data_IF_945928072060
#
_entry.id   IF_945928072060
#
_cell.length_a   1.000
_cell.length_b   1.000
_cell.length_c   1.000
_cell.angle_alpha   90.00
_cell.angle_beta   90.00
_cell.angle_gamma   90.00
#
_symmetry.space_group_name_H-M   'P 1'
#
loop_
_entity.id
_entity.type
_entity.pdbx_description
1 polymer ?
#
# COMPACT_ATOMS: atom_id res chain seq x y z
N UNK A 1 -10.48 -26.03 -10.10
CA UNK A 1 -9.43 -25.37 -9.49
C UNK A 1 -8.63 -23.92 -9.91
N UNK A 2 -9.25 -23.03 -9.14
CA UNK A 2 -8.49 -21.36 -9.43
C UNK A 2 -7.48 -21.83 -8.73
N UNK A 3 -6.20 -21.37 -9.59
CA UNK A 3 -4.56 -20.73 -9.39
C UNK A 3 -4.93 -19.69 -8.98
N UNK A 4 -4.57 -19.13 -7.67
CA UNK A 4 -4.04 -18.35 -6.80
C UNK A 4 -2.73 -18.17 -7.81
N UNK A 5 -2.52 -17.43 -8.91
CA UNK A 5 -0.91 -16.89 -9.16
C UNK A 5 -0.74 -15.43 -8.91
N UNK A 6 -0.73 -15.42 -7.82
CA UNK A 6 -0.21 -14.30 -7.26
C UNK A 6 1.20 -14.16 -7.87
N UNK A 7 2.19 -13.17 -7.90
CA UNK A 7 3.52 -13.26 -8.30
C UNK A 7 4.41 -14.22 -7.52
N UNK A 8 5.13 -14.98 -7.84
CA UNK A 8 5.68 -16.04 -6.41
C UNK A 8 6.84 -15.32 -5.92
N UNK A 9 6.81 -14.07 -5.44
CA UNK A 9 6.91 -13.20 -4.18
C UNK A 9 6.11 -12.80 -3.17
N UNK A 10 5.18 -12.46 -3.78
CA UNK A 10 3.46 -12.24 -3.14
C UNK A 10 2.78 -12.97 -1.95
N UNK A 11 2.60 -12.32 -0.98
CA UNK A 11 1.35 -13.54 -0.33
C UNK A 11 0.28 -12.58 0.25
N UNK A 12 -0.90 -12.86 0.20
CA UNK A 12 -2.12 -12.16 0.97
C UNK A 12 -2.12 -11.92 1.80
N UNK A 13 -3.03 -11.19 3.04
CA UNK A 13 -2.94 -10.65 4.30
C UNK A 13 -3.98 -11.87 4.91
N UNK A 14 -4.98 -12.53 4.04
CA UNK A 14 -5.83 -13.45 4.69
C UNK A 14 -4.76 -14.88 4.84
N UNK A 15 -3.92 -14.71 3.85
CA UNK A 15 -3.00 -15.81 4.00
C UNK A 15 -2.12 -16.01 5.12
N UNK A 16 -1.34 -14.90 5.36
CA UNK A 16 -0.52 -14.43 6.65
C UNK A 16 -1.25 -14.22 7.77
N UNK A 17 -2.22 -14.12 7.80
CA UNK A 17 -3.68 -13.89 8.78
C UNK A 17 -3.96 -15.37 9.49
N UNK A 18 -3.98 -16.59 8.30
CA UNK A 18 -4.19 -17.54 8.62
C UNK A 18 -2.94 -18.34 9.14
N UNK A 19 -1.98 -18.46 9.00
CA UNK A 19 -0.53 -18.51 9.19
C UNK A 19 -0.07 -18.56 10.79
N UNK A 20 -0.56 -16.96 11.35
CA UNK A 20 -0.77 -16.76 12.36
C UNK A 20 -1.43 -16.83 13.37
N UNK A 21 -2.90 -16.92 12.71
CA UNK A 21 -3.62 -18.14 13.74
C UNK A 21 -2.96 -19.74 13.83
N UNK A 22 -2.58 -20.03 12.78
CA UNK A 22 -2.14 -21.28 12.78
C UNK A 22 -0.53 -21.62 14.06
N UNK A 23 -0.15 -20.01 14.31
CA UNK A 23 0.79 -20.65 15.19
C UNK A 23 2.35 -20.97 14.01
N UNK A 24 1.91 -20.65 12.47
CA UNK A 24 3.55 -20.81 11.93
C UNK A 24 4.74 -20.63 12.22
N UNK A 25 5.42 -21.12 12.07
CA UNK A 25 6.77 -20.43 12.53
C UNK A 25 7.21 -19.87 11.16
N UNK A 26 7.01 -17.92 11.06
CA UNK A 26 7.20 -17.10 10.19
C UNK A 26 7.75 -15.85 10.76
N UNK A 27 8.47 -14.91 10.23
CA UNK A 27 8.82 -13.74 10.65
C UNK A 27 8.30 -13.08 10.14
N UNK A 28 7.92 -11.47 10.76
CA UNK A 28 7.47 -10.38 9.88
C UNK A 28 8.16 -9.16 10.47
N UNK A 29 8.54 -9.55 8.90
CA UNK A 29 9.49 -7.55 9.18
C UNK A 29 8.68 -6.53 8.56
N UNK A 30 8.98 -5.45 8.92
CA UNK A 30 8.21 -4.18 9.38
C UNK A 30 9.00 -3.13 8.38
N UNK A 31 9.41 -2.97 7.23
CA UNK A 31 10.08 -1.84 6.67
C UNK A 31 9.21 -0.77 6.67
N UNK A 32 8.48 -0.11 7.59
CA UNK A 32 8.18 1.32 7.56
C UNK A 32 9.10 1.95 8.56
N UNK A 33 8.86 3.01 8.74
CA UNK A 33 9.17 4.19 9.77
C UNK A 33 8.83 3.61 11.01
N UNK A 34 9.95 3.78 11.68
CA UNK A 34 9.59 4.30 13.17
C UNK A 34 8.07 4.63 13.74
N UNK A 35 7.73 5.60 12.97
CA UNK A 35 6.61 6.33 13.64
C UNK A 35 5.42 5.61 13.11
N UNK A 36 5.28 5.04 11.95
CA UNK A 36 4.48 4.58 11.14
C UNK A 36 4.01 3.08 12.26
N UNK A 37 5.34 2.21 12.46
CA UNK A 37 5.15 1.10 13.43
C UNK A 37 4.62 1.40 14.48
N UNK A 38 5.24 2.31 15.55
CA UNK A 38 4.33 3.21 16.55
C UNK A 38 2.89 3.46 16.86
N UNK A 39 2.47 3.72 15.66
CA UNK A 39 0.66 4.16 15.60
C UNK A 39 0.22 2.77 15.45
N UNK A 40 0.55 1.62 14.86
CA UNK A 40 0.10 0.00 14.69
C UNK A 40 1.26 -0.76 13.57
N UNK A 41 1.30 -1.84 14.26
CA UNK A 41 1.86 -2.80 13.60
C UNK A 41 1.49 -4.34 13.77
N UNK A 42 2.04 -5.38 13.50
CA UNK A 42 1.55 -6.87 13.12
C UNK A 42 2.71 -7.05 14.58
N UNK A 43 1.45 -7.99 15.21
CA UNK A 43 2.13 -8.80 16.63
C UNK A 43 3.53 -9.19 16.34
N UNK A 44 4.45 -9.17 17.36
CA UNK A 44 5.76 -9.96 16.75
C UNK A 44 6.43 -9.51 15.86
N UNK A 45 6.15 -8.25 14.80
CA UNK A 45 6.90 -8.03 13.84
C UNK A 45 8.58 -7.25 14.71
N UNK A 46 9.49 -7.22 13.41
CA UNK A 46 10.33 -6.99 13.25
C UNK A 46 10.22 -5.87 12.82
N UNK A 47 10.94 -4.24 13.76
CA UNK A 47 10.95 -3.08 12.39
C UNK A 47 12.35 -3.04 12.05
N UNK A 48 12.62 -3.04 10.70
CA UNK A 48 13.76 -2.51 9.86
C UNK A 48 13.53 -1.33 8.73
N UNK A 49 13.52 -0.40 9.04
CA UNK A 49 12.97 0.40 7.77
C UNK A 49 13.77 0.28 6.77
N UNK A 50 13.37 0.12 5.65
CA UNK A 50 13.84 0.00 4.07
C UNK A 50 14.72 0.46 3.76
N UNK A 51 14.91 2.10 4.36
CA UNK A 51 16.39 2.62 4.04
C UNK A 51 17.34 2.48 4.71
N UNK A 52 17.30 1.65 6.03
CA UNK A 52 18.15 0.75 6.62
C UNK A 52 18.80 -0.32 6.56
N UNK A 53 17.93 -1.09 4.96
CA UNK A 53 18.18 -2.71 5.07
C UNK A 53 19.29 -2.83 4.16
N UNK A 54 20.18 -3.70 5.17
CA UNK A 54 21.37 -4.35 4.60
C UNK A 54 21.95 -5.58 5.36
N UNK A 55 22.87 -6.16 4.93
CA UNK A 55 23.27 -7.24 5.50
C UNK A 55 24.00 -7.17 6.70
N UNK A 56 24.71 -5.70 7.21
CA UNK A 56 25.03 -5.78 8.50
C UNK A 56 23.62 -5.57 9.48
N UNK A 57 22.78 -4.62 9.11
CA UNK A 57 21.22 -4.14 9.88
C UNK A 57 20.90 -5.79 10.20
N UNK A 58 20.34 -6.50 8.94
CA UNK A 58 19.53 -7.87 8.77
C UNK A 58 20.26 -8.96 10.11
N UNK A 59 21.63 -9.02 10.04
CA UNK A 59 21.89 -9.47 11.31
C UNK A 59 22.26 -9.06 13.09
N UNK A 60 21.81 -7.51 12.85
CA UNK A 60 21.84 -6.60 14.21
C UNK A 60 20.28 -7.49 14.88
N UNK A 61 19.14 -7.31 13.89
CA UNK A 61 17.85 -7.61 14.04
C UNK A 61 17.93 -9.01 14.22
N UNK A 62 18.65 -9.86 14.38
CA UNK A 62 18.35 -11.46 14.51
C UNK A 62 18.28 -12.47 12.86
N UNK A 63 18.36 -11.27 11.66
CA UNK A 63 18.10 -11.82 10.73
C UNK A 63 19.68 -11.92 9.53
N UNK A 64 20.00 -12.48 10.09
CA UNK A 64 21.78 -12.86 10.01
C UNK A 64 21.78 -14.11 8.93
N UNK A 65 23.00 -14.88 8.49
CA UNK A 65 23.12 -15.87 8.04
C UNK A 65 22.32 -16.77 7.96
N UNK A 66 21.79 -17.44 9.83
CA UNK A 66 21.09 -18.82 9.63
C UNK A 66 19.14 -18.00 9.90
N UNK A 67 19.05 -17.01 9.27
CA UNK A 67 17.70 -16.67 8.70
C UNK A 67 17.61 -16.95 6.98
N UNK A 68 18.45 -17.03 6.29
CA UNK A 68 17.89 -16.94 5.05
C UNK A 68 17.24 -17.74 4.35
N UNK A 69 17.38 -18.96 5.16
CA UNK A 69 16.01 -19.63 4.56
C UNK A 69 14.90 -19.79 5.41
N UNK A 70 14.61 -19.15 6.51
CA UNK A 70 13.36 -18.95 7.10
C UNK A 70 12.35 -18.45 6.31
N UNK A 71 11.44 -18.62 6.75
CA UNK A 71 10.09 -17.75 6.14
C UNK A 71 9.93 -16.17 6.75
N UNK A 72 10.34 -15.64 5.91
CA UNK A 72 10.21 -13.87 6.39
C UNK A 72 9.41 -13.32 5.78
N UNK A 73 8.05 -12.52 6.16
CA UNK A 73 7.11 -11.72 5.43
C UNK A 73 7.23 -10.44 5.46
N UNK A 74 7.97 -9.95 4.89
CA UNK A 74 8.16 -8.00 4.40
C UNK A 74 6.74 -7.49 4.27
N UNK A 75 6.53 -6.53 5.12
CA UNK A 75 5.10 -5.32 5.26
C UNK A 75 5.68 -4.71 4.99
N UNK A 76 4.96 -3.41 4.43
CA UNK A 76 5.16 -1.99 4.87
C UNK A 76 3.54 -1.36 4.69
N UNK A 77 3.35 0.16 4.63
CA UNK A 77 2.14 0.31 4.42
C UNK A 77 1.20 0.04 3.18
N UNK A 78 1.89 -0.15 1.81
CA UNK A 78 0.81 -0.15 0.79
C UNK A 78 1.46 -1.38 -0.09
N UNK A 79 2.87 -1.90 0.10
CA UNK A 79 3.74 -3.15 -1.27
C UNK A 79 5.07 -2.63 -1.06
N UNK A 80 4.89 -0.84 -1.83
CA UNK A 80 5.73 -0.49 -2.60
C UNK A 80 7.16 -1.08 -1.57
N UNK A 81 7.49 -0.34 -0.71
CA UNK A 81 8.78 -0.18 0.41
C UNK A 81 9.03 -1.85 0.40
N UNK A 82 7.96 -3.20 0.74
CA UNK A 82 8.36 -4.23 0.77
C UNK A 82 9.01 -4.74 -0.32
N UNK A 83 8.25 -4.74 -1.36
CA UNK A 83 9.16 -4.92 -2.79
C UNK A 83 10.53 -4.35 -2.50
N UNK A 84 10.49 -3.01 -2.57
CA UNK A 84 12.17 -2.85 -2.63
C UNK A 84 12.98 -3.64 -1.68
N UNK A 85 12.51 -3.69 -0.04
CA UNK A 85 13.63 -4.95 0.58
C UNK A 85 13.45 -6.36 0.34
N UNK A 86 12.33 -6.93 -0.57
CA UNK A 86 12.43 -7.79 -1.07
C UNK A 86 13.37 -8.40 -2.16
N UNK A 87 13.51 -7.08 -2.87
CA UNK A 87 14.78 -7.28 -4.14
C UNK A 87 16.15 -7.06 -3.41
N UNK A 88 16.57 -6.26 -2.02
CA UNK A 88 17.61 -6.39 -1.77
C UNK A 88 17.87 -7.48 -0.93
N UNK A 89 17.04 -7.87 0.06
CA UNK A 89 17.11 -9.64 0.45
C UNK A 89 17.21 -10.86 -0.06
N UNK A 90 16.54 -10.77 -1.61
CA UNK A 90 17.04 -11.90 -2.16
C UNK A 90 18.15 -11.65 -2.82
N UNK A 91 18.96 -10.61 -3.55
CA UNK A 91 20.13 -10.07 -3.63
C UNK A 91 21.15 -10.61 -2.80
N UNK A 92 20.80 -10.94 -1.73
CA UNK A 92 21.73 -10.91 0.01
C UNK A 92 21.58 -12.56 0.04
N UNK A 93 20.54 -13.15 -0.59
CA UNK A 93 20.35 -14.71 -0.62
C UNK A 93 19.48 -15.12 0.04
N UNK A 94 18.40 -14.60 0.85
CA UNK A 94 17.48 -15.03 1.53
C UNK A 94 16.41 -15.57 -0.01
N UNK A 95 16.19 -16.91 0.73
CA UNK A 95 15.38 -17.59 -0.17
C UNK A 95 13.99 -17.98 -0.10
N UNK A 96 13.27 -17.71 1.42
CA UNK A 96 12.14 -17.98 1.55
C UNK A 96 11.44 -16.65 2.38
N UNK A 97 11.31 -15.77 1.49
CA UNK A 97 10.82 -14.23 1.47
C UNK A 97 9.61 -14.03 0.72
N UNK A 98 8.72 -13.30 1.28
CA UNK A 98 7.50 -12.74 0.53
C UNK A 98 7.02 -11.39 0.91
N UNK A 99 6.64 -10.75 0.26
CA UNK A 99 6.09 -9.49 0.34
C UNK A 99 4.42 -9.59 0.70
N UNK A 100 3.95 -8.80 1.59
CA UNK A 100 2.13 -8.72 1.99
C UNK A 100 1.97 -7.74 0.59
N UNK A 101 1.23 -8.69 0.14
CA UNK A 101 0.47 -7.83 -0.86
C UNK A 101 -0.42 -6.50 -0.45
N UNK A 102 -0.37 -5.55 -0.80
CA UNK A 102 -1.08 -4.13 -0.32
C UNK A 102 -0.32 -3.64 1.15
N UNK A 103 0.45 -4.49 1.65
CA UNK A 103 0.57 -3.85 3.09
C UNK A 103 -0.55 -3.98 4.12
N UNK A 104 0.01 -3.25 5.22
CA UNK A 104 -0.79 -2.68 6.17
C UNK A 104 -2.20 -2.44 5.75
N UNK A 105 -2.47 -1.70 4.66
CA UNK A 105 -4.01 -0.97 4.31
C UNK A 105 -4.54 -2.14 3.74
N UNK A 106 -4.29 -3.30 3.58
CA UNK A 106 -5.12 -4.05 2.95
C UNK A 106 -5.23 -5.14 4.40
N UNK A 107 -4.32 -5.48 5.55
CA UNK A 107 -4.23 -6.13 6.71
C UNK A 107 -5.49 -5.23 7.39
N UNK A 108 -5.29 -3.64 7.29
CA UNK A 108 -6.58 -2.93 8.36
C UNK A 108 -7.93 -2.94 7.89
N UNK A 109 -8.09 -3.07 6.09
CA UNK A 109 -9.25 -3.22 5.03
C UNK A 109 -10.19 -4.79 5.59
N UNK A 110 -9.11 -5.17 5.40
CA UNK A 110 -9.24 -6.89 6.07
C UNK A 110 -10.38 -7.16 7.29
N UNK A 111 -9.78 -6.01 8.30
CA UNK A 111 -10.45 -6.23 9.95
C UNK A 111 -9.44 -7.33 10.65
N UNK A 112 -7.96 -7.58 10.00
CA UNK A 112 -7.08 -8.11 10.40
C UNK A 112 -6.51 -7.43 11.75
N UNK A 113 -6.14 -8.82 12.80
CA UNK A 113 -5.59 -7.91 14.44
C UNK A 113 -3.85 -7.08 14.12
N UNK A 114 -4.24 -5.95 14.85
CA UNK A 114 -2.50 -5.73 14.92
C UNK A 114 -2.94 -4.93 16.19
N UNK A 115 -1.28 -4.41 16.51
CA UNK A 115 -0.75 -3.87 18.18
C UNK A 115 -1.45 -2.23 18.07
N UNK A 116 -2.22 -1.53 18.39
CA UNK A 116 -1.66 -0.14 18.82
C UNK A 116 -0.79 -0.18 19.70
N UNK A 117 0.47 1.05 19.68
CA UNK A 117 0.96 1.53 20.71
C UNK A 117 0.47 2.79 21.18
N UNK A 118 0.00 2.98 22.67
CA UNK A 118 -0.55 3.76 23.22
C UNK A 118 -0.43 5.24 22.80
N UNK A 119 -1.42 6.05 22.31
CA UNK A 119 -1.57 7.09 21.93
C UNK A 119 -0.42 8.37 21.81
N UNK A 120 -0.48 8.47 20.45
CA UNK A 120 0.07 9.65 19.82
C UNK A 120 -1.05 10.31 19.57
N UNK A 121 -1.05 11.44 20.67
CA UNK A 121 -2.01 12.82 20.01
C UNK A 121 -1.32 13.77 18.64
N UNK A 122 -2.36 13.77 18.07
CA UNK A 122 -2.11 14.37 16.38
C UNK A 122 -1.44 15.69 17.47
N UNK A 123 0.35 15.57 16.88
CA UNK A 123 1.29 16.94 16.90
C UNK A 123 0.66 17.59 15.07
N UNK A 124 -0.66 18.33 15.28
CA UNK A 124 -0.39 19.78 14.93
C UNK A 124 1.12 19.98 14.49
N UNK A 125 2.01 20.57 13.52
CA UNK A 125 2.85 21.15 13.24
C UNK A 125 4.03 21.11 14.26
N UNK A 126 5.24 20.57 13.47
CA UNK A 126 6.41 21.43 13.08
C UNK A 126 7.40 20.23 12.00
N UNK A 127 7.93 20.59 11.05
CA UNK A 127 8.13 22.16 10.68
C UNK A 127 8.67 22.63 8.89
N UNK A 128 8.71 23.41 8.52
CA UNK A 128 9.10 24.03 7.21
C UNK A 128 10.22 23.24 7.31
N UNK A 129 10.30 22.31 5.97
CA UNK A 129 12.13 21.51 5.74
C UNK A 129 11.56 22.92 4.05
N UNK A 130 12.97 23.23 3.31
CA UNK A 130 12.68 23.84 2.46
C UNK A 130 11.92 23.18 1.16
N UNK A 131 10.60 23.10 0.92
CA UNK A 131 10.49 23.15 -0.23
C UNK A 131 10.69 24.44 -1.26
N UNK A 132 11.86 23.69 -2.22
CA UNK A 132 12.50 25.13 -2.93
C UNK A 132 11.06 25.62 -3.64
N UNK A 133 11.22 26.97 -3.92
CA UNK A 133 9.77 27.47 -4.54
C UNK A 133 9.61 26.75 -6.04
N UNK A 134 10.08 26.15 -6.52
CA UNK A 134 10.30 25.47 -8.22
C UNK A 134 10.22 23.88 -7.70
N UNK A 135 9.56 23.22 -6.48
CA UNK A 135 9.29 21.84 -6.57
C UNK A 135 7.82 21.11 -7.18
N UNK A 136 7.89 19.84 -8.04
CA UNK A 136 6.63 19.34 -8.30
C UNK A 136 5.95 19.52 -6.75
N UNK A 137 4.16 19.69 -7.06
CA UNK A 137 3.23 19.14 -6.18
C UNK A 137 2.09 18.94 -6.79
N UNK A 138 1.26 17.60 -6.10
CA UNK A 138 0.49 17.38 -6.70
C UNK A 138 -0.84 18.09 -5.59
N UNK A 139 -1.56 17.92 -6.65
CA UNK A 139 -3.39 17.90 -6.30
C UNK A 139 -4.15 17.51 -6.72
N UNK A 140 -5.90 17.39 -6.02
CA UNK A 140 -6.80 16.31 -6.77
C UNK A 140 -8.11 17.37 -6.07
N UNK A 141 -8.84 17.52 -7.24
CA UNK A 141 -10.27 17.79 -6.96
C UNK A 141 -11.07 17.04 -5.54
N UNK A 142 -10.92 15.99 -5.47
CA UNK A 142 -10.90 15.46 -4.11
C UNK A 142 -10.16 14.18 -4.16
N UNK A 143 -10.24 13.46 -3.25
CA UNK A 143 -9.63 12.30 -2.86
C UNK A 143 -10.61 11.46 -2.27
N UNK A 144 -11.81 11.24 -2.27
CA UNK A 144 -12.74 10.30 -1.64
C UNK A 144 -13.87 10.57 -2.63
N UNK A 145 -14.12 9.34 -2.64
CA UNK A 145 -15.80 8.88 -3.71
C UNK A 145 -16.18 7.94 -3.08
N UNK A 146 -17.15 7.80 -3.19
CA UNK A 146 -18.60 6.89 -2.66
C UNK A 146 -19.29 6.64 -3.73
N UNK A 147 -19.14 5.37 -4.22
CA UNK A 147 -20.34 5.02 -5.46
C UNK A 147 -21.93 4.52 -4.42
N UNK A 148 -21.29 4.27 -3.24
CA UNK A 148 -23.02 4.08 -2.41
C UNK A 148 -23.13 2.51 -2.66
N UNK A 149 -24.21 2.23 -3.10
CA UNK A 149 -24.89 0.52 -3.43
C UNK A 149 -24.70 0.52 -4.89
N UNK A 150 -23.93 -0.52 -5.35
CA UNK A 150 -23.23 -1.10 -6.44
C UNK A 150 -23.54 -2.47 -6.45
N UNK A 151 -24.69 -2.93 -7.43
CA UNK A 151 -25.20 -4.60 -7.34
C UNK A 151 -24.32 -5.15 -7.85
N UNK A 152 -24.10 -6.31 -7.39
CA UNK A 152 -22.67 -7.20 -7.86
C UNK A 152 -22.61 -7.75 -9.10
N UNK A 153 -24.13 -7.69 -9.84
CA UNK A 153 -23.91 -8.07 -11.46
C UNK A 153 -24.38 -6.35 -12.19
N UNK A 154 -24.22 -5.54 -11.60
CA UNK A 154 -24.65 -3.78 -12.14
C UNK A 154 -23.71 -3.71 -13.44
N UNK A 155 -22.03 -4.15 -13.03
CA UNK A 155 -21.46 -4.06 -14.16
C UNK A 155 -20.06 -3.11 -13.45
N UNK A 156 -19.11 -2.46 -14.09
CA UNK A 156 -18.41 -1.92 -13.66
C UNK A 156 -18.46 -0.34 -13.73
N UNK A 157 -18.39 0.26 -12.29
CA UNK A 157 -18.54 1.72 -11.87
C UNK A 157 -17.40 2.36 -12.05
N UNK A 158 -17.54 3.73 -12.51
CA UNK A 158 -16.42 4.73 -12.70
C UNK A 158 -16.54 6.10 -12.03
N UNK A 159 -15.38 6.24 -11.90
CA UNK A 159 -15.37 7.94 -10.96
C UNK A 159 -13.98 8.50 -11.76
N UNK A 160 -14.47 9.62 -11.63
CA UNK A 160 -12.84 10.52 -12.54
C UNK A 160 -12.57 11.47 -11.86
N UNK A 161 -11.16 11.67 -11.41
CA UNK A 161 -10.65 12.40 -10.79
C UNK A 161 -9.58 13.62 -11.20
N UNK A 162 -9.39 14.72 -11.15
CA UNK A 162 -8.39 15.90 -11.63
C UNK A 162 -7.46 15.75 -11.14
N UNK A 163 -6.12 15.54 -11.41
CA UNK A 163 -4.96 15.80 -10.76
C UNK A 163 -3.87 16.81 -11.37
N UNK A 164 -3.93 17.60 -10.65
CA UNK A 164 -2.99 18.88 -10.78
C UNK A 164 -1.56 18.91 -10.64
N UNK A 165 -0.76 19.77 -11.17
CA UNK A 165 0.34 20.29 -10.56
C UNK A 165 0.43 21.76 -9.89
N UNK A 166 0.43 22.00 -9.25
CA UNK A 166 0.56 23.10 -8.19
C UNK A 166 1.61 23.11 -7.74
N UNK A 167 3.06 22.67 -8.42
CA UNK A 167 3.88 23.29 -8.73
C UNK A 167 4.65 23.62 -9.69
N UNK A 168 6.65 23.65 -10.03
CA UNK A 168 6.76 24.26 -10.88
C UNK A 168 7.54 23.36 -11.92
N UNK A 169 8.41 22.82 -10.97
CA UNK A 169 8.66 21.39 -11.67
C UNK A 169 7.59 20.42 -12.37
N UNK A 170 8.08 19.63 -13.71
CA UNK A 170 6.72 18.59 -14.02
C UNK A 170 6.68 17.83 -13.25
N UNK A 171 5.97 17.34 -12.07
CA UNK A 171 4.89 16.17 -11.94
C UNK A 171 4.73 14.88 -12.70
N UNK A 172 5.72 14.06 -12.22
CA UNK A 172 6.09 12.71 -12.36
C UNK A 172 5.30 11.64 -11.72
N UNK A 173 4.29 10.70 -12.11
CA UNK A 173 3.53 9.79 -11.75
C UNK A 173 4.22 8.74 -12.07
N UNK A 174 4.35 7.87 -11.23
CA UNK A 174 4.79 6.33 -11.06
C UNK A 174 3.34 5.27 -11.35
N UNK A 175 3.92 4.09 -11.27
CA UNK A 175 2.83 3.15 -11.78
C UNK A 175 1.87 3.01 -10.57
N UNK A 176 1.19 3.32 -10.82
CA UNK A 176 -0.40 3.13 -10.05
C UNK A 176 -0.81 1.73 -9.40
N UNK A 177 -1.09 1.72 -8.29
CA UNK A 177 -1.24 0.53 -7.66
C UNK A 177 -2.82 0.70 -7.13
N UNK A 178 -3.30 -0.20 -6.51
CA UNK A 178 -4.90 -0.66 -6.38
C UNK A 178 -5.04 -1.38 -4.90
N UNK A 179 -5.73 -0.47 -3.97
CA UNK A 179 -6.10 -1.75 -2.79
C UNK A 179 -6.29 -3.46 -2.88
N UNK A 180 -7.37 -3.88 -4.10
CA UNK A 180 -7.54 -4.94 -4.50
C UNK A 180 -7.76 -5.06 -5.96
N UNK A 181 -7.53 -5.98 -6.69
CA UNK A 181 -7.63 -6.31 -8.27
C UNK A 181 -8.93 -6.35 -8.77
N UNK A 182 -10.17 -6.17 -8.04
CA UNK A 182 -11.00 -5.45 -8.07
C UNK A 182 -10.98 -3.81 -8.64
N UNK A 183 -10.24 -3.22 -8.19
CA UNK A 183 -10.10 -2.12 -8.45
C UNK A 183 -9.27 -1.18 -9.17
N UNK A 184 -9.09 -0.93 -10.48
CA UNK A 184 -8.06 -0.31 -11.30
C UNK A 184 -8.12 1.01 -11.74
N UNK A 185 -7.28 1.87 -11.88
CA UNK A 185 -7.28 2.97 -12.02
C UNK A 185 -5.91 3.42 -13.27
N UNK A 186 -6.24 4.41 -13.95
CA UNK A 186 -5.40 5.11 -14.98
C UNK A 186 -5.49 6.46 -15.29
N UNK A 187 -4.40 7.07 -15.47
CA UNK A 187 -4.40 8.25 -15.87
C UNK A 187 -4.00 8.61 -17.16
N UNK A 188 -4.52 10.19 -17.69
CA UNK A 188 -4.58 10.85 -19.07
C UNK A 188 -2.99 10.89 -19.52
N UNK A 189 -2.13 11.48 -18.27
CA UNK A 189 -0.60 11.69 -18.44
C UNK A 189 0.10 11.63 -17.12
N UNK A 190 1.11 10.65 -17.20
CA UNK A 190 1.89 10.12 -15.92
C UNK A 190 3.31 11.24 -16.27
N UNK A 191 2.84 12.37 -17.04
CA UNK A 191 3.76 13.90 -16.78
C UNK A 191 3.26 15.09 -16.80
N UNK A 192 3.22 16.29 -15.47
CA UNK A 192 2.21 16.81 -15.77
C UNK A 192 3.00 18.23 -15.63
N UNK A 193 2.31 18.93 -16.55
CA UNK A 193 3.59 20.19 -16.69
C UNK A 193 2.95 21.26 -15.65
N UNK A 194 3.73 22.20 -15.00
CA UNK A 194 3.42 23.24 -13.98
C UNK A 194 1.90 24.21 -14.15
N UNK A 195 0.90 23.59 -13.43
CA UNK A 195 -0.62 24.17 -13.61
C UNK A 195 -1.40 23.67 -14.40
N UNK A 196 -0.99 22.43 -15.42
CA UNK A 196 -1.46 21.73 -16.00
C UNK A 196 -2.15 20.17 -15.18
N UNK A 197 -3.29 19.69 -15.78
CA UNK A 197 -4.27 18.67 -14.92
C UNK A 197 -4.18 17.48 -16.22
N UNK A 198 -4.08 16.05 -15.57
CA UNK A 198 -4.66 15.35 -16.24
C UNK A 198 -5.74 14.54 -15.20
N UNK A 199 -6.76 14.09 -16.45
CA UNK A 199 -7.90 13.18 -15.78
C UNK A 199 -7.27 11.79 -15.46
N UNK A 200 -7.59 11.20 -14.27
CA UNK A 200 -7.50 9.60 -13.86
C UNK A 200 -8.99 9.42 -13.50
N UNK A 201 -9.24 8.39 -14.14
CA UNK A 201 -10.26 7.21 -14.60
C UNK A 201 -9.89 6.39 -12.89
N UNK A 202 -10.73 6.03 -12.14
CA UNK A 202 -10.64 4.76 -11.48
C UNK A 202 -12.39 3.82 -12.21
N UNK A 203 -11.78 2.71 -11.90
CA UNK A 203 -12.79 1.81 -11.88
C UNK A 203 -12.67 0.56 -10.56
N UNK A 204 -14.50 0.44 -10.46
CA UNK A 204 -14.51 -0.69 -9.55
C UNK A 204 -15.44 -1.73 -10.55
N UNK A 205 -14.89 -3.09 -10.29
CA UNK A 205 -15.77 -4.16 -11.06
C UNK A 205 -15.87 -4.94 -9.82
N UNK A 206 -17.92 -4.74 -9.66
CA UNK A 206 -18.69 -5.75 -8.15
C UNK A 206 -18.65 -7.06 -8.63
N UNK A 207 -17.98 -7.91 -9.74
CA UNK A 207 -17.96 -9.32 -10.39
C UNK A 207 -16.75 -9.48 -10.61
N UNK A 208 -15.74 -9.16 -9.87
CA UNK A 208 -14.51 -9.66 -9.50
C UNK A 208 -14.53 -10.79 -8.32
N UNK A 209 -14.69 -11.46 -8.04
CA UNK A 209 -14.39 -12.53 -6.89
C UNK A 209 -15.61 -11.88 -6.41
N UNK A 210 -15.53 -12.61 -5.10
CA UNK A 210 -16.67 -13.09 -3.34
C UNK A 210 -15.99 -11.85 -2.48
N UNK A 211 -15.91 -10.56 -3.18
CA UNK A 211 -16.52 -9.15 -2.45
C UNK A 211 -16.66 -9.21 -0.71
N UNK A 212 -16.35 -8.79 0.27
CA UNK A 212 -16.73 -8.85 1.75
C UNK A 212 -18.44 -8.11 1.20
N UNK A 213 -19.15 -8.75 1.83
CA UNK A 213 -20.58 -8.46 2.13
C UNK A 213 -21.25 -7.69 2.70
N UNK A 214 -20.51 -5.83 2.33
CA UNK A 214 -20.48 -4.67 3.30
C UNK A 214 -19.93 -3.95 2.65
N UNK A 215 -20.36 -2.05 3.65
CA UNK A 215 -19.24 -1.23 2.94
C UNK A 215 -18.12 -1.44 2.89
N UNK A 216 -17.16 -1.33 1.96
CA UNK A 216 -15.81 -1.58 2.04
C UNK A 216 -15.10 -0.18 1.12
N UNK A 217 -13.61 0.21 1.59
CA UNK A 217 -12.84 1.30 1.16
C UNK A 217 -11.69 0.35 -0.03
N UNK A 218 -11.69 1.53 -1.12
CA UNK A 218 -10.19 0.72 -1.68
C UNK A 218 -9.45 2.01 -2.06
N UNK A 219 -8.79 1.61 -2.18
CA UNK A 219 -7.64 2.67 -1.83
C UNK A 219 -6.23 2.89 -3.26
N UNK A 220 -6.18 3.43 -4.04
CA UNK A 220 -5.37 3.53 -5.24
C UNK A 220 -4.05 4.22 -5.17
N UNK A 221 -3.44 3.89 -5.05
CA UNK A 221 -1.59 4.44 -4.78
C UNK A 221 -0.95 4.97 -5.57
N UNK A 222 -0.60 6.29 -5.64
CA UNK A 222 -0.06 7.26 -6.82
C UNK A 222 1.42 7.62 -6.68
N UNK A 223 2.33 6.82 -6.95
CA UNK A 223 3.70 7.53 -6.14
C UNK A 223 3.77 8.21 -6.71
N UNK A 224 4.78 9.77 -6.66
CA UNK A 224 4.76 10.54 -7.57
C UNK A 224 6.39 11.45 -6.78
N UNK A 225 6.84 12.12 -8.03
CA UNK A 225 8.41 12.58 -7.48
C UNK A 225 7.52 14.19 -6.53
N UNK A 226 6.76 14.27 -5.96
CA UNK A 226 6.73 15.60 -5.34
C UNK A 226 7.43 15.05 -4.17
N UNK A 227 8.36 16.27 -3.36
CA UNK A 227 9.15 15.96 -2.01
C UNK A 227 8.42 15.63 -0.62
N UNK A 228 7.71 16.43 -0.95
CA UNK A 228 6.16 16.49 0.59
C UNK A 228 5.06 15.27 0.01
N UNK A 229 4.95 14.81 -1.04
CA UNK A 229 4.07 14.15 -1.09
C UNK A 229 4.22 12.70 -1.98
N UNK A 230 5.53 11.88 -1.79
CA UNK A 230 5.89 10.65 -2.42
C UNK A 230 5.26 9.67 -2.89
N UNK A 231 4.17 9.41 -2.20
CA UNK A 231 2.88 8.51 -2.78
C UNK A 231 1.85 9.65 -2.40
N UNK A 232 1.02 9.91 -3.13
CA UNK A 232 -1.02 10.34 -3.28
C UNK A 232 -1.36 9.04 -3.06
N UNK A 233 -2.60 9.43 -2.55
CA UNK A 233 -3.69 8.35 -2.16
C UNK A 233 -5.28 9.13 -2.85
N UNK A 234 -5.88 7.95 -3.13
CA UNK A 234 -7.40 8.88 -3.61
C UNK A 234 -8.40 7.23 -3.17
N UNK A 235 -9.37 7.57 -2.31
CA UNK A 235 -9.71 6.17 -1.45
C UNK A 235 -11.43 6.03 -2.44
N UNK A 236 -11.95 4.90 -2.64
CA UNK A 236 -12.94 4.86 -3.19
C UNK A 236 -13.90 3.99 -1.52
N UNK A 237 -15.37 4.27 -1.92
CA UNK A 237 -16.33 3.41 -1.21
C UNK A 237 -17.24 2.94 -1.82
N UNK A 238 -17.34 1.32 -1.45
CA UNK A 238 -18.53 0.99 -2.22
C UNK A 238 -20.00 0.18 -1.13
N UNK A 239 -20.36 0.16 -1.77
CA UNK A 239 -21.94 -0.92 -0.71
C UNK A 239 -22.23 -1.74 -1.93
N UNK A 240 -22.02 -3.17 -1.30
CA UNK A 240 -22.26 -4.08 -2.33
C UNK A 240 -23.84 -4.93 -1.84
N UNK A 241 -24.67 -5.19 -2.91
CA UNK A 241 -25.94 -5.58 -2.48
C UNK A 241 -25.66 -6.80 -3.11
N UNK A 242 -26.69 -7.94 -3.10
CA UNK A 242 -26.64 -9.12 -3.34
C UNK A 242 -28.19 -8.61 -4.56
N UNK A 243 -27.54 -8.97 -5.85
CA UNK A 243 -28.65 -9.22 -6.94
C UNK A 243 -29.40 -10.89 -6.30
N UNK A 244 -30.99 -10.22 -5.97
CA UNK A 244 -31.76 -11.61 -6.00
C UNK A 244 -31.77 -12.63 -7.41
#
# INVERSE_FOLDING_TARGET
EHMDNLETYEISPSNIANKIKNKENIILLDVRTPAEYEESHLQNAILLPVQNLNEKTLAEVGLGEEAKNKEIIIYCRSGARSKTAYDIMSSLGYTNIKSMSGGMIHWLEDGHPFVEAGAYEEQKNMGNEDVAPNDPKISFDRTFHDFGLVPQYGGVVEAKFKVRNDGVKTLEIGKITTSCSCTSASISSSAIASGESAEMIVRFDPDFHDEPKDIFKRTIFIPTNDPSTPEAEITIQVDIEEGR
#
